data_IF_849205409545
#
_entry.id   IF_849205409545
#
_cell.length_a   1.000
_cell.length_b   1.000
_cell.length_c   1.000
_cell.angle_alpha   90.00
_cell.angle_beta   90.00
_cell.angle_gamma   90.00
#
_symmetry.space_group_name_H-M   'P 1'
#
loop_
_entity.id
_entity.type
_entity.pdbx_description
1 polymer ?
#
# COMPACT_ATOMS: atom_id res chain seq x y z
N UNK A 1 -74.37 -46.40 14.65
CA UNK A 1 -74.00 -45.00 15.26
C UNK A 1 -72.88 -44.79 14.58
N UNK A 2 -72.11 -44.24 13.67
CA UNK A 2 -71.12 -43.71 13.05
C UNK A 2 -70.15 -43.22 13.34
N UNK A 3 -69.06 -43.66 14.03
CA UNK A 3 -67.94 -43.14 14.70
C UNK A 3 -66.70 -42.48 13.85
N UNK A 4 -66.84 -41.41 13.45
CA UNK A 4 -65.86 -40.76 12.33
C UNK A 4 -64.82 -40.12 13.02
N UNK A 5 -63.96 -41.14 12.55
CA UNK A 5 -62.03 -41.23 12.73
C UNK A 5 -62.19 -39.93 12.16
N UNK A 6 -61.71 -38.57 12.44
CA UNK A 6 -60.86 -37.55 11.92
C UNK A 6 -59.81 -37.79 11.94
N UNK A 7 -58.71 -38.07 10.66
CA UNK A 7 -57.66 -38.02 10.88
C UNK A 7 -56.36 -36.92 10.92
N UNK A 8 -56.04 -36.60 12.73
CA UNK A 8 -55.22 -35.81 12.53
C UNK A 8 -53.90 -35.69 11.55
N UNK A 9 -54.32 -34.78 10.77
CA UNK A 9 -52.93 -34.10 9.67
C UNK A 9 -52.33 -33.17 10.67
N UNK A 10 -51.08 -33.92 11.11
CA UNK A 10 -49.79 -33.91 11.38
C UNK A 10 -49.47 -32.53 9.95
N UNK A 11 -49.89 -31.76 9.95
CA UNK A 11 -49.07 -30.46 9.14
C UNK A 11 -47.29 -30.74 9.45
N UNK A 12 -46.53 -31.19 9.19
CA UNK A 12 -45.43 -30.90 9.56
C UNK A 12 -45.21 -29.63 8.94
N UNK A 13 -44.97 -28.66 9.74
CA UNK A 13 -44.46 -27.60 9.75
C UNK A 13 -42.84 -27.67 9.58
N UNK A 14 -42.73 -27.49 7.77
CA UNK A 14 -41.73 -27.09 7.20
C UNK A 14 -41.20 -25.71 7.69
N UNK A 15 -40.47 -25.75 8.53
CA UNK A 15 -39.52 -24.34 8.92
C UNK A 15 -38.55 -24.64 7.92
N UNK A 16 -38.52 -24.46 6.89
CA UNK A 16 -37.76 -23.75 6.15
C UNK A 16 -36.86 -22.67 6.94
N UNK A 17 -35.46 -22.64 7.28
CA UNK A 17 -34.74 -22.22 7.88
C UNK A 17 -34.42 -20.70 6.98
N UNK A 18 -35.11 -19.84 7.97
CA UNK A 18 -35.30 -18.58 7.70
C UNK A 18 -33.72 -17.96 6.86
N UNK A 19 -33.82 -17.72 5.78
CA UNK A 19 -33.04 -16.75 4.54
C UNK A 19 -32.90 -15.47 5.13
N UNK A 20 -31.90 -15.41 5.92
CA UNK A 20 -31.29 -14.09 6.78
C UNK A 20 -30.37 -14.15 7.86
N UNK A 21 -29.28 -15.49 7.48
CA UNK A 21 -28.36 -15.30 8.64
C UNK A 21 -26.90 -15.88 8.03
N UNK A 22 -26.89 -14.89 6.94
CA UNK A 22 -25.39 -14.98 6.54
C UNK A 22 -24.76 -13.18 6.49
N UNK A 23 -23.43 -13.12 7.16
CA UNK A 23 -23.42 -11.63 6.69
C UNK A 23 -23.36 -10.68 5.18
N UNK A 24 -23.97 -9.66 4.50
CA UNK A 24 -23.84 -9.55 3.25
C UNK A 24 -22.48 -9.17 2.85
N UNK A 25 -22.27 -9.55 1.83
CA UNK A 25 -21.30 -9.25 0.80
C UNK A 25 -20.47 -7.48 1.24
N UNK A 26 -20.90 -6.68 1.47
CA UNK A 26 -20.26 -5.85 1.57
C UNK A 26 -20.27 -5.19 3.14
N UNK A 27 -20.17 -5.84 4.06
CA UNK A 27 -20.01 -5.88 5.12
C UNK A 27 -18.80 -6.90 5.21
N UNK A 28 -18.78 -7.97 4.39
CA UNK A 28 -17.60 -8.94 4.73
C UNK A 28 -16.12 -7.65 3.67
N UNK A 29 -16.67 -7.03 2.92
CA UNK A 29 -15.72 -6.39 2.48
C UNK A 29 -15.41 -5.57 3.69
N UNK A 30 -16.25 -4.14 3.88
CA UNK A 30 -15.94 -3.73 5.07
C UNK A 30 -15.01 -3.74 6.15
N UNK A 31 -15.09 -5.22 6.49
CA UNK A 31 -14.52 -5.89 7.54
C UNK A 31 -12.94 -6.27 7.05
N UNK A 32 -12.58 -6.53 6.03
CA UNK A 32 -11.41 -6.87 5.50
C UNK A 32 -11.08 -5.64 5.31
N UNK A 33 -11.41 -4.70 4.92
CA UNK A 33 -11.02 -3.17 4.63
C UNK A 33 -10.55 -2.94 6.13
N UNK A 34 -11.58 -2.40 7.08
CA UNK A 34 -11.22 -2.13 8.31
C UNK A 34 -10.25 -2.73 9.01
N UNK A 35 -9.71 -4.30 8.65
CA UNK A 35 -8.60 -5.26 9.10
C UNK A 35 -7.11 -5.20 8.40
N UNK A 36 -7.39 -4.15 7.12
CA UNK A 36 -6.34 -3.95 6.43
C UNK A 36 -5.83 -2.20 6.74
N UNK A 37 -6.47 -1.59 6.36
CA UNK A 37 -5.94 -0.07 6.76
C UNK A 37 -4.81 0.04 8.45
N UNK A 38 -5.40 -0.68 9.18
CA UNK A 38 -4.34 -0.02 10.37
C UNK A 38 -2.82 -1.01 9.96
N UNK A 39 -3.07 -2.27 9.11
CA UNK A 39 -1.68 -2.83 8.61
C UNK A 39 -0.81 -1.86 7.89
N UNK A 40 -1.76 -1.33 6.53
CA UNK A 40 -1.02 -0.55 6.04
C UNK A 40 -0.30 0.59 6.77
N UNK A 41 -1.48 1.46 7.99
CA UNK A 41 -0.57 2.09 8.42
C UNK A 41 0.50 1.77 9.45
N UNK A 42 0.55 0.69 9.95
CA UNK A 42 1.83 -0.28 10.41
C UNK A 42 3.06 -0.68 9.65
N UNK A 43 2.90 -1.13 8.56
CA UNK A 43 3.54 -0.98 7.59
C UNK A 43 4.48 0.45 6.94
N UNK A 44 3.20 1.52 6.77
CA UNK A 44 3.65 2.83 6.33
C UNK A 44 4.89 3.52 7.50
N UNK A 45 4.35 3.58 8.77
CA UNK A 45 5.23 3.35 9.77
C UNK A 45 6.72 2.98 10.15
N UNK A 46 6.25 1.50 9.85
CA UNK A 46 8.05 0.89 9.84
C UNK A 46 8.58 1.48 8.75
N UNK A 47 8.41 1.38 7.69
CA UNK A 47 9.09 2.30 6.80
C UNK A 47 9.56 3.48 6.66
N UNK A 48 8.71 4.27 7.25
CA UNK A 48 9.41 5.86 7.74
C UNK A 48 9.86 5.41 8.76
N UNK A 49 9.80 4.65 10.01
CA UNK A 49 10.74 4.94 11.44
C UNK A 49 11.99 3.94 11.16
N UNK A 50 12.11 2.91 10.69
CA UNK A 50 13.01 1.40 10.37
C UNK A 50 13.74 1.22 9.33
N UNK A 51 12.85 2.29 8.17
CA UNK A 51 13.70 2.12 6.86
C UNK A 51 13.39 -0.18 6.47
N UNK A 52 11.93 -0.49 6.75
CA UNK A 52 11.44 -1.23 6.78
C UNK A 52 11.08 -1.51 5.58
N UNK A 53 10.60 -2.29 5.00
CA UNK A 53 10.44 -3.14 3.35
C UNK A 53 8.59 -2.24 3.50
N UNK A 54 8.04 -1.28 2.46
CA UNK A 54 6.91 -1.00 2.23
C UNK A 54 6.66 -2.22 1.50
N UNK A 55 5.74 -3.26 2.06
CA UNK A 55 5.49 -4.62 0.74
C UNK A 55 4.35 -3.94 0.01
N UNK A 56 3.32 -2.65 -0.30
CA UNK A 56 2.59 -2.61 -1.29
C UNK A 56 3.43 -1.75 -2.55
N UNK A 57 4.50 -1.63 -2.15
CA UNK A 57 5.49 -0.85 -3.14
C UNK A 57 6.51 -2.02 -3.72
N UNK A 58 6.89 -2.76 -2.75
CA UNK A 58 7.27 -3.63 -3.12
C UNK A 58 7.03 -4.90 -4.31
N UNK A 59 5.29 -4.98 -3.58
CA UNK A 59 4.53 -5.64 -5.01
C UNK A 59 4.24 -5.39 -5.95
N UNK A 60 4.24 -3.93 -6.12
CA UNK A 60 4.14 -2.96 -7.30
C UNK A 60 5.53 -3.06 -8.63
N UNK A 61 6.39 -3.27 -7.94
CA UNK A 61 7.84 -3.28 -8.18
C UNK A 61 7.99 -4.51 -8.54
N UNK A 62 7.95 -5.82 -8.03
CA UNK A 62 8.39 -6.81 -8.44
C UNK A 62 7.55 -7.86 -9.64
N UNK A 63 6.61 -7.50 -10.20
CA UNK A 63 6.88 -7.81 -11.43
C UNK A 63 7.48 -7.11 -12.73
N UNK A 64 7.82 -5.66 -12.17
CA UNK A 64 8.66 -5.11 -13.48
C UNK A 64 10.25 -5.89 -13.24
N UNK A 65 10.70 -6.13 -11.77
CA UNK A 65 11.85 -6.84 -11.64
C UNK A 65 11.71 -8.20 -12.17
N UNK A 66 10.54 -8.91 -12.69
CA UNK A 66 10.61 -10.51 -12.88
C UNK A 66 10.74 -10.29 -14.38
N UNK A 67 10.66 -8.58 -14.69
CA UNK A 67 10.51 -9.12 -16.48
C UNK A 67 9.12 -9.58 -16.85
N UNK A 68 7.83 -9.38 -15.88
CA UNK A 68 6.16 -9.42 -16.48
C UNK A 68 5.92 -8.59 -17.76
N UNK A 69 5.72 -8.49 -18.98
CA UNK A 69 5.61 -7.68 -19.72
C UNK A 69 4.28 -7.12 -20.06
N UNK A 70 3.19 -8.08 -19.57
CA UNK A 70 1.82 -7.54 -19.06
C UNK A 70 1.68 -5.92 -18.62
N UNK A 71 2.64 -6.22 -17.67
CA UNK A 71 2.77 -5.54 -16.26
C UNK A 71 3.29 -4.11 -16.42
N UNK A 72 4.19 -4.46 -17.16
CA UNK A 72 5.24 -3.32 -18.20
C UNK A 72 4.42 -2.09 -18.77
N UNK A 73 3.84 -2.77 -19.67
CA UNK A 73 2.99 -2.73 -21.13
C UNK A 73 1.77 -1.62 -20.14
N UNK A 74 1.27 -2.30 -19.29
CA UNK A 74 0.00 -1.35 -18.34
C UNK A 74 0.12 -0.17 -17.67
N UNK A 75 1.75 -0.06 -17.01
CA UNK A 75 2.34 1.27 -16.81
C UNK A 75 2.41 1.83 -17.67
N UNK A 76 3.07 1.82 -18.91
CA UNK A 76 3.91 2.58 -19.90
C UNK A 76 2.20 3.19 -20.75
N UNK A 77 1.23 2.45 -20.89
CA UNK A 77 0.25 2.70 -21.36
C UNK A 77 -0.90 4.34 -20.43
N UNK A 78 -0.58 4.13 -18.70
CA UNK A 78 -0.87 4.47 -17.92
C UNK A 78 0.13 5.99 -17.61
N UNK A 79 1.51 6.10 -17.64
CA UNK A 79 2.16 6.81 -17.91
C UNK A 79 2.23 7.43 -19.50
N UNK A 80 1.45 6.64 -20.28
CA UNK A 80 1.35 7.67 -21.50
C UNK A 80 0.38 7.70 -21.82
N UNK A 81 -0.57 7.56 -21.25
CA UNK A 81 -2.54 8.23 -21.18
C UNK A 81 -2.20 9.47 -20.57
N UNK A 82 -1.17 9.88 -19.46
CA UNK A 82 -1.08 11.07 -18.63
C UNK A 82 -0.59 12.22 -19.89
N UNK A 83 0.61 11.47 -19.98
CA UNK A 83 1.08 12.79 -21.38
C UNK A 83 0.48 12.93 -22.52
N UNK A 84 -0.66 11.91 -23.13
CA UNK A 84 -1.31 12.61 -24.53
C UNK A 84 -2.37 13.63 -23.42
N UNK A 85 -2.65 13.50 -22.33
CA UNK A 85 -3.90 14.55 -21.60
C UNK A 85 -3.15 15.61 -21.34
N UNK A 86 -1.44 16.38 -22.00
CA UNK A 86 -0.62 17.36 -21.61
C UNK A 86 -0.80 17.28 -20.07
N UNK A 87 -0.06 16.22 -19.62
CA UNK A 87 0.31 15.91 -17.96
C UNK A 87 1.65 16.03 -18.67
N UNK A 88 2.08 16.26 -16.70
CA UNK A 88 3.64 16.08 -16.52
C UNK A 88 4.08 14.93 -16.19
N UNK A 89 4.57 14.21 -16.71
CA UNK A 89 5.18 12.46 -16.47
C UNK A 89 5.71 12.49 -15.25
N UNK A 90 6.39 13.59 -14.90
CA UNK A 90 7.45 13.69 -13.56
C UNK A 90 6.69 13.96 -12.20
N UNK A 91 5.57 14.74 -12.39
CA UNK A 91 4.56 15.09 -11.20
C UNK A 91 3.52 13.58 -11.63
N UNK A 92 3.31 13.11 -12.35
CA UNK A 92 2.12 12.19 -11.97
C UNK A 92 3.07 10.64 -12.01
N UNK A 93 3.85 10.05 -12.42
CA UNK A 93 4.37 9.10 -12.24
C UNK A 93 4.69 8.43 -10.40
N UNK A 94 4.69 9.59 -9.57
CA UNK A 94 4.87 9.43 -8.36
C UNK A 94 3.89 8.99 -7.61
N UNK A 95 2.60 9.65 -8.18
CA UNK A 95 1.32 9.59 -7.61
C UNK A 95 0.59 8.14 -8.09
N UNK A 96 0.69 7.97 -9.35
CA UNK A 96 0.29 6.65 -10.45
C UNK A 96 1.10 5.20 -9.79
N UNK A 97 1.89 5.55 -9.33
CA UNK A 97 2.85 4.16 -8.89
C UNK A 97 1.91 4.04 -7.34
N UNK A 98 1.77 4.96 -6.31
CA UNK A 98 1.75 5.58 -5.25
C UNK A 98 0.35 4.79 -5.01
N UNK A 99 -0.60 5.08 -5.60
CA UNK A 99 -1.79 4.87 -5.99
C UNK A 99 -1.87 3.20 -6.28
N UNK A 100 -2.06 2.84 -7.38
CA UNK A 100 -1.61 1.30 -7.93
C UNK A 100 -1.00 0.32 -6.72
N UNK A 101 0.20 1.10 -6.23
CA UNK A 101 0.01 0.17 -5.42
C UNK A 101 -0.41 -0.62 -4.06
N UNK A 102 -1.20 0.64 -3.72
CA UNK A 102 -2.04 0.40 -2.75
C UNK A 102 -3.29 -0.11 -3.05
N UNK A 103 -3.65 0.04 -4.27
CA UNK A 103 -5.31 -0.54 -5.28
C UNK A 103 -4.62 -1.75 -5.06
N UNK A 104 -3.46 -2.52 -5.77
CA UNK A 104 -2.83 -3.88 -6.15
C UNK A 104 -2.82 -4.71 -4.63
N UNK A 105 -2.40 -4.00 -3.51
CA UNK A 105 -2.62 -4.75 -2.43
C UNK A 105 -3.58 -4.64 -1.96
N UNK A 106 -4.87 -3.79 -1.80
CA UNK A 106 -5.93 -3.91 -1.57
C UNK A 106 -6.93 -4.96 -2.47
N UNK A 107 -6.37 -5.00 -3.42
CA UNK A 107 -7.23 -6.23 -4.39
C UNK A 107 -6.86 -7.44 -3.80
N UNK A 108 -5.80 -7.41 -3.63
CA UNK A 108 -5.26 -9.26 -3.46
C UNK A 108 -5.41 -9.31 -1.64
N UNK A 109 -5.58 -8.10 -0.88
CA UNK A 109 -5.77 -8.59 0.48
C UNK A 109 -7.74 -9.18 0.50
N UNK A 110 -8.23 -8.17 -0.09
CA UNK A 110 -9.68 -8.49 -0.47
C UNK A 110 -10.02 -9.79 -1.27
N UNK A 111 -9.17 -10.11 -1.51
CA UNK A 111 -9.17 -12.09 -2.80
C UNK A 111 -8.69 -12.48 -2.01
N UNK A 112 -7.53 -12.39 -1.39
CA UNK A 112 -7.40 -13.31 0.71
C UNK A 112 -8.37 -13.87 1.44
N UNK A 113 -9.01 -12.56 1.85
CA UNK A 113 -10.19 -12.21 2.84
C UNK A 113 -11.21 -12.93 2.03
N UNK A 114 -11.80 -12.93 1.09
CA UNK A 114 -13.19 -12.94 0.43
C UNK A 114 -12.68 -15.26 0.60
N UNK A 115 -11.97 -15.55 0.04
CA UNK A 115 -11.14 -16.81 0.04
C UNK A 115 -11.10 -17.33 1.30
N UNK A 116 -10.84 -16.54 2.43
CA UNK A 116 -11.05 -16.85 3.53
C UNK A 116 -12.46 -17.19 4.27
N UNK A 117 -13.20 -16.01 3.73
CA UNK A 117 -14.60 -16.06 4.26
C UNK A 117 -15.01 -17.73 3.80
N UNK A 118 -14.87 -17.35 2.33
CA UNK A 118 -15.47 -18.59 1.81
C UNK A 118 -15.16 -20.17 2.53
N UNK A 119 -13.76 -20.59 2.47
CA UNK A 119 -13.71 -21.47 3.14
C UNK A 119 -14.02 -21.48 4.08
N UNK A 120 -14.22 -20.27 5.44
CA UNK A 120 -15.09 -20.19 7.21
C UNK A 120 -16.40 -21.08 6.42
N UNK A 121 -17.41 -20.55 5.63
CA UNK A 121 -18.57 -20.82 5.70
C UNK A 121 -18.64 -22.39 4.21
N UNK A 122 -17.87 -22.44 3.66
CA UNK A 122 -17.59 -24.09 3.57
C UNK A 122 -17.29 -25.18 4.57
N UNK A 123 -16.67 -24.48 5.69
CA UNK A 123 -16.67 -25.37 6.79
C UNK A 123 -17.61 -25.48 8.15
N UNK A 124 -18.31 -24.38 7.80
CA UNK A 124 -20.13 -24.15 8.56
C UNK A 124 -19.17 -23.97 10.18
N UNK A 125 -18.25 -23.91 10.55
CA UNK A 125 -17.69 -23.26 11.85
C UNK A 125 -17.09 -21.75 12.02
N UNK A 126 -17.37 -21.78 13.18
CA UNK A 126 -16.57 -20.49 13.47
C UNK A 126 -15.63 -20.49 13.50
N UNK A 127 -14.07 -19.30 12.61
CA UNK A 127 -13.05 -19.24 12.31
C UNK A 127 -12.53 -19.52 13.98
N UNK A 128 -11.26 -19.87 14.20
CA UNK A 128 -10.49 -20.30 15.08
C UNK A 128 -9.34 -18.89 15.45
N UNK A 129 -8.42 -19.70 16.53
CA UNK A 129 -7.16 -18.49 16.30
C UNK A 129 -6.25 -19.42 15.67
N UNK A 130 -6.14 -20.73 15.05
CA UNK A 130 -5.56 -21.83 14.45
C UNK A 130 -5.59 -21.14 12.69
N UNK A 131 -7.14 -20.67 12.64
CA UNK A 131 -7.48 -20.44 11.37
C UNK A 131 -6.64 -19.11 10.70
N UNK A 132 -6.85 -17.86 12.06
CA UNK A 132 -6.10 -16.91 11.74
C UNK A 132 -4.86 -16.56 11.65
N UNK A 133 -4.31 -17.91 12.40
CA UNK A 133 -2.58 -17.98 12.62
C UNK A 133 -2.30 -18.35 10.83
N UNK A 134 -3.09 -19.27 10.51
CA UNK A 134 -2.86 -19.98 9.25
C UNK A 134 -2.93 -19.23 7.78
N UNK A 135 -4.01 -18.67 8.26
CA UNK A 135 -4.45 -17.88 6.49
C UNK A 135 -3.34 -16.43 6.73
N UNK A 136 -2.99 -15.48 8.11
CA UNK A 136 -2.11 -14.66 8.19
C UNK A 136 -0.33 -15.06 7.66
N UNK A 137 -0.17 -16.31 7.92
CA UNK A 137 1.11 -16.88 7.44
C UNK A 137 1.12 -17.08 6.50
N UNK A 138 -0.67 -17.81 5.21
CA UNK A 138 -0.11 -17.96 4.22
C UNK A 138 -0.20 -16.81 3.34
N UNK A 139 -0.43 -15.58 3.82
CA UNK A 139 -0.74 -14.06 3.03
C UNK A 139 1.01 -13.67 3.60
N UNK A 140 1.49 -13.88 4.52
CA UNK A 140 2.38 -13.14 4.92
C UNK A 140 4.11 -14.04 3.99
N UNK A 141 3.67 -15.07 3.45
CA UNK A 141 4.83 -15.96 2.70
C UNK A 141 5.22 -15.24 1.41
N UNK A 142 4.37 -15.26 0.14
CA UNK A 142 4.39 -14.16 -0.67
C UNK A 142 4.53 -12.92 -0.43
N UNK A 143 4.22 -12.37 0.68
CA UNK A 143 4.13 -10.79 1.05
C UNK A 143 6.25 -11.02 1.61
N UNK A 144 6.32 -11.52 2.26
CA UNK A 144 7.71 -11.79 2.29
C UNK A 144 8.73 -12.12 1.16
N UNK A 145 8.66 -12.77 0.49
CA UNK A 145 9.28 -13.42 -1.20
C UNK A 145 9.20 -12.03 -1.87
N UNK A 146 8.19 -11.27 -1.83
CA UNK A 146 7.93 -9.98 -2.88
C UNK A 146 8.99 -9.13 -2.04
N UNK A 147 9.30 -8.76 -0.95
CA UNK A 147 9.85 -7.62 -0.42
C UNK A 147 11.57 -8.15 0.02
N UNK A 148 11.56 -9.45 0.10
CA UNK A 148 12.95 -9.51 -0.04
C UNK A 148 13.78 -9.91 -1.42
N UNK A 149 13.14 -9.97 -2.26
CA UNK A 149 13.75 -10.03 -3.76
C UNK A 149 13.64 -8.21 -4.09
N UNK A 150 12.99 -7.60 -3.81
CA UNK A 150 12.68 -6.31 -4.04
C UNK A 150 12.85 -4.91 -3.70
N UNK A 151 13.00 -5.44 -2.19
CA UNK A 151 13.10 -4.15 -1.56
C UNK A 151 14.59 -3.43 -1.50
N UNK A 152 14.69 -2.02 -1.70
CA UNK A 152 15.82 -1.59 -1.14
C UNK A 152 16.42 -1.52 0.25
N UNK A 153 16.04 -1.98 1.21
CA UNK A 153 16.16 -2.06 2.33
C UNK A 153 17.29 -2.98 2.42
N UNK A 154 18.65 -2.34 3.92
CA UNK A 154 19.88 -2.20 3.73
C UNK A 154 19.93 -3.79 5.35
N UNK A 155 18.83 -3.72 5.36
CA UNK A 155 18.59 -4.29 7.02
C UNK A 155 18.50 -5.77 6.85
N UNK A 156 19.11 -6.41 7.99
CA UNK A 156 18.89 -7.94 7.92
C UNK A 156 17.55 -8.79 7.67
N UNK A 157 17.74 -9.91 6.44
CA UNK A 157 16.38 -10.41 6.28
C UNK A 157 15.62 -10.93 7.06
N UNK A 158 16.25 -11.45 8.05
CA UNK A 158 16.31 -11.76 9.54
C UNK A 158 14.67 -10.79 10.17
N UNK A 159 15.31 -9.80 10.16
CA UNK A 159 14.31 -8.38 10.64
C UNK A 159 12.99 -8.15 10.07
N UNK A 160 13.34 -8.45 8.62
CA UNK A 160 12.56 -8.22 7.79
C UNK A 160 11.43 -9.58 7.84
N UNK A 161 12.06 -10.34 7.71
CA UNK A 161 10.83 -11.95 8.05
C UNK A 161 10.07 -11.63 9.36
N UNK A 162 10.94 -11.25 10.48
CA UNK A 162 10.40 -11.26 11.29
C UNK A 162 9.25 -10.03 11.86
N UNK A 163 9.20 -9.05 11.29
CA UNK A 163 8.32 -8.10 11.29
C UNK A 163 7.19 -8.11 10.44
N UNK A 164 7.15 -8.59 8.83
CA UNK A 164 6.23 -8.80 8.46
C UNK A 164 4.99 -9.87 8.73
N UNK A 165 6.23 -11.08 9.50
CA UNK A 165 5.74 -12.41 9.45
C UNK A 165 4.44 -11.88 10.47
N UNK A 166 4.95 -11.24 11.82
CA UNK A 166 4.34 -10.74 12.96
C UNK A 166 3.32 -9.98 12.56
N UNK A 167 3.12 -8.95 11.54
CA UNK A 167 2.16 -7.81 10.93
C UNK A 167 0.64 -8.74 10.46
N UNK A 168 1.44 -10.13 9.74
CA UNK A 168 0.58 -10.86 8.70
C UNK A 168 -0.22 -12.09 9.65
N UNK A 169 0.82 -12.59 10.39
CA UNK A 169 0.25 -12.96 11.11
C UNK A 169 -0.97 -12.53 12.26
N UNK A 170 -0.66 -11.15 12.76
CA UNK A 170 -1.71 -10.55 14.02
C UNK A 170 -2.47 -10.27 12.74
N UNK A 171 -2.96 -9.56 11.48
CA UNK A 171 -3.35 -9.43 10.54
C UNK A 171 -4.71 -10.63 10.36
N UNK A 172 -4.23 -11.90 10.37
CA UNK A 172 -4.70 -12.97 9.90
C UNK A 172 -5.86 -13.34 11.30
N UNK A 173 -5.30 -13.51 12.75
CA UNK A 173 -5.82 -13.52 13.61
C UNK A 173 -7.16 -12.33 13.51
N UNK A 174 -6.56 -11.45 13.88
CA UNK A 174 -7.49 -10.01 13.91
C UNK A 174 -8.51 -10.42 13.16
N UNK A 175 -8.44 -10.81 11.59
CA UNK A 175 -8.89 -10.97 10.23
C UNK A 175 -9.99 -12.28 11.28
N UNK A 176 -9.24 -13.34 11.69
CA UNK A 176 -10.30 -14.55 12.23
C UNK A 176 -11.47 -14.26 12.89
N UNK A 177 -11.14 -13.23 14.32
CA UNK A 177 -11.60 -12.90 15.32
C UNK A 177 -12.98 -12.16 14.91
N UNK A 178 -12.41 -11.09 13.56
CA UNK A 178 -13.59 -10.39 13.31
C UNK A 178 -14.58 -11.31 12.75
N UNK A 179 -14.32 -11.68 11.38
CA UNK A 179 -15.37 -12.76 10.94
C UNK A 179 -15.81 -13.79 12.20
N UNK A 180 -15.45 -14.35 12.81
CA UNK A 180 -16.21 -14.99 14.17
C UNK A 180 -17.48 -14.14 14.80
N UNK A 181 -17.13 -12.84 14.91
CA UNK A 181 -18.10 -11.73 15.64
C UNK A 181 -19.15 -11.54 14.70
N UNK A 182 -19.15 -11.76 13.65
CA UNK A 182 -19.90 -11.67 12.36
C UNK A 182 -20.46 -12.86 12.36
N UNK A 183 -19.99 -13.73 12.59
CA UNK A 183 -21.00 -15.22 12.14
C UNK A 183 -21.75 -15.77 13.37
N UNK A 184 -21.56 -15.35 14.73
CA UNK A 184 -21.77 -15.49 16.22
C UNK A 184 -22.98 -14.86 16.07
N UNK A 185 -22.65 -13.12 15.61
CA UNK A 185 -23.75 -12.53 15.64
C UNK A 185 -25.39 -13.03 14.59
N UNK A 186 -24.61 -13.86 13.51
CA UNK A 186 -25.43 -14.09 12.99
C UNK A 186 -26.96 -14.78 13.14
N UNK A 187 -26.32 -15.93 14.09
CA UNK A 187 -26.80 -17.12 14.62
C UNK A 187 -27.68 -16.59 15.50
N UNK A 188 -27.47 -15.01 16.25
CA UNK A 188 -28.40 -14.49 17.41
C UNK A 188 -29.91 -14.03 17.11
N UNK A 189 -29.92 -13.64 15.38
CA UNK A 189 -30.95 -12.95 14.64
C UNK A 189 -32.68 -13.60 15.12
N UNK A 190 -32.03 -15.06 15.58
CA UNK A 190 -33.36 -15.59 15.48
C UNK A 190 -34.01 -16.45 17.28
N UNK A 191 -33.16 -15.53 17.90
CA UNK A 191 -33.63 -15.62 19.13
C UNK A 191 -33.61 -14.09 20.25
N UNK A 192 -34.23 -14.16 21.35
CA UNK A 192 -34.05 -13.15 22.44
C UNK A 192 -32.49 -12.90 22.48
N UNK A 193 -32.04 -11.43 22.24
CA UNK A 193 -31.14 -11.09 22.77
C UNK A 193 -30.52 -11.15 24.15
N UNK A 194 -29.32 -12.19 24.30
CA UNK A 194 -28.99 -12.39 25.52
C UNK A 194 -28.22 -10.96 25.76
N UNK A 195 -28.76 -10.40 27.46
CA UNK A 195 -28.86 -9.17 27.98
C UNK A 195 -27.33 -8.35 28.02
N UNK A 196 -26.57 -8.85 27.60
CA UNK A 196 -25.14 -8.58 27.58
C UNK A 196 -24.14 -8.70 26.13
N UNK A 197 -24.44 -9.05 25.18
CA UNK A 197 -24.21 -9.28 24.06
C UNK A 197 -24.24 -7.61 22.86
N UNK A 198 -22.31 -7.55 22.78
CA UNK A 198 -22.22 -6.30 21.96
C UNK A 198 -23.21 -6.69 20.42
N UNK A 199 -24.14 -6.01 20.03
CA UNK A 199 -24.72 -5.74 18.79
C UNK A 199 -24.09 -5.62 17.57
N UNK A 200 -24.54 -6.35 16.28
CA UNK A 200 -23.45 -6.30 15.16
C UNK A 200 -23.06 -5.02 14.72
N UNK A 201 -23.61 -3.85 14.63
CA UNK A 201 -23.89 -2.71 14.04
C UNK A 201 -22.63 -1.92 15.33
N UNK A 202 -22.81 -2.28 16.85
CA UNK A 202 -21.95 -1.34 17.72
C UNK A 202 -20.48 -2.08 17.38
N UNK A 203 -20.35 -3.06 17.33
CA UNK A 203 -18.50 -3.97 17.08
C UNK A 203 -18.44 -3.34 15.62
N UNK A 204 -19.02 -3.27 14.86
CA UNK A 204 -18.65 -2.41 13.49
C UNK A 204 -18.46 -0.97 14.04
N UNK A 205 -19.01 -0.43 14.27
CA UNK A 205 -18.59 0.91 14.94
C UNK A 205 -17.56 1.00 15.82
N UNK A 206 -17.25 0.30 16.99
CA UNK A 206 -16.12 0.22 17.97
C UNK A 206 -14.93 -0.48 16.59
N UNK A 207 -15.06 -1.51 16.09
CA UNK A 207 -13.50 -2.40 15.57
C UNK A 207 -13.03 -0.88 14.23
N UNK A 208 -13.93 -0.71 13.61
CA UNK A 208 -14.21 0.76 12.57
C UNK A 208 -13.47 2.05 13.32
N UNK A 209 -13.47 2.39 14.63
CA UNK A 209 -12.97 3.54 15.06
C UNK A 209 -11.72 3.27 15.67
N UNK A 210 -11.49 1.90 16.45
CA UNK A 210 -10.08 1.32 16.69
C UNK A 210 -9.44 0.82 15.29
N UNK A 211 -9.51 0.71 14.35
CA UNK A 211 -8.88 1.18 13.02
C UNK A 211 -8.55 1.91 12.49
N UNK A 212 -9.52 2.94 12.35
CA UNK A 212 -9.49 4.63 11.80
C UNK A 212 -8.30 5.05 13.05
N UNK A 213 -8.19 4.91 14.24
CA UNK A 213 -7.46 5.52 14.73
C UNK A 213 -5.89 4.74 14.95
N UNK A 214 -5.84 4.08 14.97
CA UNK A 214 -4.52 3.05 14.50
C UNK A 214 -3.66 3.45 13.67
N UNK A 215 -4.66 3.45 12.12
CA UNK A 215 -4.29 3.88 10.74
C UNK A 215 -3.88 5.24 10.79
N UNK A 216 -4.47 6.16 11.51
CA UNK A 216 -4.37 7.39 11.60
C UNK A 216 -3.05 7.97 12.17
N UNK A 217 -3.23 7.37 13.86
CA UNK A 217 -1.63 7.43 14.27
C UNK A 217 -0.74 7.27 13.58
N UNK A 218 -1.09 6.08 13.11
CA UNK A 218 0.57 5.54 11.90
C UNK A 218 0.35 6.20 11.06
N UNK A 219 -0.02 6.77 10.55
CA UNK A 219 0.04 7.38 9.06
C UNK A 219 0.12 9.00 9.41
N UNK A 220 -0.08 9.38 10.82
CA UNK A 220 0.17 10.81 11.00
C UNK A 220 1.60 11.27 11.29
N UNK A 221 2.05 9.65 12.41
CA UNK A 221 3.79 9.31 12.91
C UNK A 221 4.50 8.86 11.82
N UNK A 222 4.39 8.06 10.66
CA UNK A 222 5.00 8.02 9.37
C UNK A 222 5.24 9.27 8.91
N UNK A 223 4.10 10.10 8.54
CA UNK A 223 4.35 11.47 7.64
C UNK A 223 5.24 12.65 8.58
N UNK A 224 5.23 12.44 10.00
CA UNK A 224 6.55 13.31 10.34
C UNK A 224 7.61 12.78 10.44
N UNK A 225 8.01 11.88 10.22
CA UNK A 225 9.58 11.45 9.30
C UNK A 225 9.25 11.23 8.42
N UNK A 226 8.48 11.76 7.26
CA UNK A 226 9.56 11.22 5.81
C UNK A 226 10.20 12.44 5.03
N UNK A 227 9.65 13.71 6.04
CA UNK A 227 10.26 15.03 5.28
C UNK A 227 11.97 14.59 5.42
N UNK A 228 12.31 14.60 6.50
CA UNK A 228 13.96 13.96 6.94
C UNK A 228 14.15 13.10 6.54
N UNK A 229 13.42 11.80 5.98
CA UNK A 229 14.22 10.81 5.64
C UNK A 229 14.39 11.67 3.74
N UNK A 230 13.64 11.80 3.45
CA UNK A 230 13.72 12.07 1.75
C UNK A 230 14.98 13.08 1.29
N UNK A 231 15.18 14.17 2.21
CA UNK A 231 16.26 14.56 2.44
C UNK A 231 17.22 13.89 2.52
N UNK A 232 17.65 12.81 3.49
CA UNK A 232 18.74 12.42 3.77
C UNK A 232 18.87 11.17 2.97
N UNK A 233 17.55 10.49 2.03
CA UNK A 233 18.07 9.08 1.42
C UNK A 233 18.70 10.15 -0.02
N UNK A 234 17.87 11.45 -0.70
CA UNK A 234 18.44 11.96 -1.86
C UNK A 234 20.20 12.34 -1.53
N UNK A 235 20.58 12.79 -0.28
CA UNK A 235 21.51 12.96 0.25
C UNK A 235 22.73 11.62 0.35
N UNK A 236 22.14 10.39 1.01
CA UNK A 236 22.80 9.17 0.23
C UNK A 236 22.93 8.68 -1.38
N UNK A 237 21.45 8.94 -1.26
CA UNK A 237 21.34 8.45 -3.17
C UNK A 237 22.02 8.93 -4.03
N UNK A 238 22.51 10.27 -3.76
CA UNK A 238 23.57 11.21 -4.70
C UNK A 238 24.64 10.02 -5.42
N UNK A 239 24.38 9.65 -6.42
CA UNK A 239 25.66 8.54 -6.99
C UNK A 239 27.28 9.26 -6.88
N UNK A 240 27.15 10.58 -6.59
CA UNK A 240 28.12 11.63 -6.98
C UNK A 240 28.48 12.37 -6.15
N UNK A 241 28.80 11.59 -4.95
CA UNK A 241 29.94 12.17 -4.05
C UNK A 241 31.25 11.28 -3.97
N UNK A 242 31.64 10.48 -4.36
CA UNK A 242 32.46 9.65 -4.96
C UNK A 242 33.62 10.11 -5.56
N UNK A 243 34.51 10.43 -5.34
CA UNK A 243 35.50 11.21 -6.39
C UNK A 243 35.82 10.21 -7.52
N UNK A 244 35.72 9.10 -7.51
CA UNK A 244 35.66 7.77 -8.43
C UNK A 244 34.68 8.09 -9.27
N UNK A 245 33.27 8.13 -8.99
CA UNK A 245 32.23 7.87 -9.62
C UNK A 245 32.15 9.33 -10.84
N UNK A 246 32.22 10.32 -10.21
CA UNK A 246 32.56 11.97 -11.00
C UNK A 246 33.33 11.68 -12.01
N UNK A 247 35.36 10.94 -11.78
CA UNK A 247 35.77 11.01 -12.60
C UNK A 247 35.52 9.99 -13.85
N UNK A 248 34.65 9.15 -13.12
CA UNK A 248 33.66 7.65 -14.28
C UNK A 248 32.89 8.30 -15.03
N UNK A 249 32.22 8.90 -14.55
CA UNK A 249 31.16 9.84 -15.36
C UNK A 249 31.32 10.84 -16.50
N UNK A 250 32.08 11.63 -16.01
CA UNK A 250 32.84 12.28 -16.66
C UNK A 250 33.53 12.61 -17.84
N UNK A 251 34.58 10.93 -17.68
CA UNK A 251 34.96 10.01 -19.15
C UNK A 251 33.99 9.40 -19.62
N UNK A 252 32.71 9.56 -19.60
CA UNK A 252 31.46 8.60 -20.38
C UNK A 252 30.60 9.42 -20.89
N UNK A 253 30.46 10.69 -20.25
CA UNK A 253 29.40 12.08 -20.49
C UNK A 253 30.03 13.19 -20.64
N UNK A 254 31.08 13.16 -20.48
CA UNK A 254 31.71 14.99 -21.07
C UNK A 254 31.37 15.71 -19.67
N UNK A 255 31.60 16.81 -19.58
CA UNK A 255 31.11 17.92 -18.82
C UNK A 255 29.83 17.98 -18.33
N UNK A 256 29.41 17.49 -17.19
CA UNK A 256 28.07 17.94 -16.56
C UNK A 256 28.09 18.59 -15.16
N UNK A 257 26.57 19.27 -14.59
CA UNK A 257 26.78 20.19 -13.74
C UNK A 257 25.71 19.42 -13.26
N UNK A 258 25.68 19.77 -12.01
CA UNK A 258 24.67 18.74 -10.89
C UNK A 258 23.72 19.58 -10.30
N UNK A 259 22.48 19.33 -10.16
CA UNK A 259 21.67 20.34 -9.16
C UNK A 259 20.16 19.48 -8.40
N UNK A 260 19.58 20.31 -7.55
CA UNK A 260 18.72 19.85 -6.94
C UNK A 260 17.34 20.83 -7.41
N UNK A 261 16.43 20.32 -8.03
CA UNK A 261 14.97 21.15 -7.98
C UNK A 261 14.45 21.41 -6.63
N UNK A 262 13.90 22.32 -5.68
CA UNK A 262 12.97 22.90 -4.56
C UNK A 262 12.17 23.68 -4.89
N UNK A 263 11.40 23.31 -4.04
CA UNK A 263 10.29 24.04 -3.84
C UNK A 263 10.13 25.00 -3.21
N UNK A 264 9.68 26.57 -3.46
CA UNK A 264 9.85 27.58 -2.93
C UNK A 264 11.08 28.25 -2.63
N UNK A 265 11.98 28.12 -3.79
CA UNK A 265 12.99 29.03 -3.68
C UNK A 265 14.53 28.27 -3.55
N UNK A 266 15.53 29.01 -3.86
CA UNK A 266 16.87 28.05 -3.65
C UNK A 266 18.22 29.15 -2.55
N UNK A 267 17.26 28.62 -1.46
CA UNK A 267 18.13 29.39 -0.19
C UNK A 267 19.15 28.24 0.33
N UNK A 268 18.70 26.67 0.25
CA UNK A 268 19.35 25.90 0.74
C UNK A 268 18.48 24.36 0.59
N UNK A 269 19.14 23.55 -0.04
CA UNK A 269 18.81 22.21 0.06
C UNK A 269 18.45 21.42 1.25
N UNK A 270 19.17 21.43 2.32
CA UNK A 270 18.50 21.07 3.91
C UNK A 270 17.47 22.00 4.22
N UNK A 271 17.34 22.69 4.03
CA UNK A 271 15.82 23.43 4.14
C UNK A 271 14.42 24.07 3.49
N UNK A 272 14.97 23.67 2.26
CA UNK A 272 14.12 23.45 0.85
C UNK A 272 13.11 22.29 0.77
N UNK A 273 12.16 21.96 0.31
CA UNK A 273 11.31 20.92 0.10
C UNK A 273 11.93 20.27 -1.36
N UNK A 274 12.84 19.49 -1.02
CA UNK A 274 13.60 18.90 -2.42
C UNK A 274 12.44 17.97 -3.29
N UNK A 275 12.10 18.26 -4.80
CA UNK A 275 11.24 17.70 -5.45
C UNK A 275 12.19 16.24 -6.40
N UNK A 276 13.84 17.10 -6.77
CA UNK A 276 14.19 16.00 -8.05
C UNK A 276 15.43 16.18 -7.40
N UNK A 277 16.11 15.22 -8.31
CA UNK A 277 17.68 15.66 -8.74
C UNK A 277 18.16 15.20 -10.05
N UNK A 278 18.69 16.66 -10.54
CA UNK A 278 19.15 16.75 -12.24
C UNK A 278 20.56 16.66 -12.22
N UNK A 279 21.16 16.31 -13.54
CA UNK A 279 22.25 16.41 -14.28
C UNK A 279 21.81 17.22 -15.28
N UNK A 280 22.79 18.65 -15.45
CA UNK A 280 22.52 18.99 -16.72
C UNK A 280 23.91 18.76 -17.32
N UNK A 281 23.72 18.69 -18.82
CA UNK A 281 25.24 18.40 -19.62
C UNK A 281 25.56 19.28 -20.76
N UNK A 282 26.23 20.84 -20.39
CA UNK A 282 25.63 21.64 -21.08
C UNK A 282 26.81 21.35 -22.65
N UNK A 283 27.57 19.99 -22.57
CA UNK A 283 28.21 20.49 -24.00
C UNK A 283 26.93 19.52 -25.06
N UNK A 284 26.30 19.19 -24.18
CA UNK A 284 24.43 18.12 -25.45
C UNK A 284 23.44 18.70 -24.95
N UNK A 285 23.34 20.10 -24.51
CA UNK A 285 21.97 20.78 -24.45
C UNK A 285 20.76 20.08 -24.27
N UNK A 286 21.36 19.14 -23.03
CA UNK A 286 20.16 18.56 -22.53
C UNK A 286 20.08 18.28 -20.98
N UNK A 287 18.87 18.02 -20.31
CA UNK A 287 18.86 17.82 -18.83
C UNK A 287 18.33 16.44 -18.58
N UNK A 288 18.91 15.73 -17.59
CA UNK A 288 18.52 14.85 -17.03
C UNK A 288 17.87 14.73 -15.65
N UNK A 289 16.87 14.46 -15.05
CA UNK A 289 16.52 14.32 -13.94
C UNK A 289 16.16 13.06 -13.79
N UNK A 290 16.42 13.09 -12.53
CA UNK A 290 16.12 11.62 -11.51
C UNK A 290 15.73 11.85 -10.07
N UNK A 291 14.61 11.09 -10.63
CA UNK A 291 13.15 11.42 -9.67
C UNK A 291 13.45 10.23 -8.02
N UNK A 292 14.68 10.09 -8.00
CA UNK A 292 14.98 9.07 -6.93
C UNK A 292 14.44 7.36 -7.33
N UNK A 293 15.20 6.56 -6.86
CA UNK A 293 15.04 5.17 -6.39
C UNK A 293 15.52 4.42 -8.26
N UNK A 294 14.42 3.72 -8.49
CA UNK A 294 14.73 3.23 -9.92
C UNK A 294 13.49 3.80 -10.88
N UNK A 295 13.00 5.28 -11.02
CA UNK A 295 12.42 5.92 -11.42
C UNK A 295 12.85 6.14 -13.04
N UNK A 296 12.01 6.82 -14.21
CA UNK A 296 12.63 6.68 -14.99
C UNK A 296 13.52 8.09 -15.07
N UNK A 297 14.89 8.23 -15.89
CA UNK A 297 15.21 9.04 -16.33
C UNK A 297 14.44 9.68 -17.37
N UNK A 298 13.92 11.46 -17.03
CA UNK A 298 13.37 12.23 -18.05
C UNK A 298 14.23 13.31 -18.36
N UNK A 299 14.45 13.20 -19.48
CA UNK A 299 15.39 13.98 -19.87
C UNK A 299 14.55 15.23 -21.10
N UNK A 300 15.05 16.39 -20.92
CA UNK A 300 14.59 17.41 -20.92
C UNK A 300 15.57 18.51 -22.15
N UNK A 301 15.18 19.24 -23.07
CA UNK A 301 15.46 19.79 -23.92
C UNK A 301 16.66 21.06 -23.24
N UNK A 302 16.28 21.20 -22.05
CA UNK A 302 16.58 22.49 -21.36
C UNK A 302 16.10 22.97 -19.94
N UNK A 303 17.06 23.34 -18.84
CA UNK A 303 16.67 23.55 -17.67
C UNK A 303 15.56 24.61 -17.37
N UNK A 304 15.12 25.04 -18.14
CA UNK A 304 13.98 25.85 -18.46
C UNK A 304 12.93 25.38 -18.56
N UNK A 305 12.39 24.65 -19.22
CA UNK A 305 11.68 23.49 -19.60
C UNK A 305 11.52 22.09 -18.64
N UNK A 306 12.81 21.71 -17.74
CA UNK A 306 12.75 21.48 -16.62
C UNK A 306 11.92 21.85 -15.48
N UNK A 307 12.73 22.59 -15.49
CA UNK A 307 11.43 23.79 -14.00
C UNK A 307 10.28 24.04 -14.20
N UNK A 308 9.98 24.49 -15.02
CA UNK A 308 8.39 24.85 -16.30
C UNK A 308 7.72 23.57 -15.71
N UNK A 309 8.16 22.24 -16.08
CA UNK A 309 7.70 21.16 -15.79
C UNK A 309 7.24 20.77 -13.41
N UNK A 310 8.61 21.52 -13.01
CA UNK A 310 8.33 21.05 -11.74
C UNK A 310 7.94 22.29 -10.58
N UNK A 311 7.57 23.54 -11.91
CA UNK A 311 6.84 24.53 -11.16
C UNK A 311 5.08 24.09 -11.31
N UNK A 312 4.64 25.06 -10.19
CA UNK A 312 2.62 24.66 -9.87
C UNK A 312 2.46 26.42 -10.24
N UNK A 313 1.23 26.72 -10.00
CA UNK A 313 0.30 27.58 -10.44
C UNK A 313 0.25 28.73 -8.47
N UNK A 314 0.84 28.03 -7.68
CA UNK A 314 1.12 28.49 -6.22
C UNK A 314 2.39 28.48 -5.63
N UNK A 315 3.62 27.50 -6.58
CA UNK A 315 4.80 27.37 -6.25
C UNK A 315 5.77 27.59 -7.26
N UNK A 316 6.55 28.16 -7.36
CA UNK A 316 7.59 28.39 -8.58
C UNK A 316 8.86 27.56 -7.92
N UNK A 317 9.14 26.37 -8.55
CA UNK A 317 10.51 25.38 -8.54
C UNK A 317 12.22 26.28 -8.82
N UNK A 318 12.79 26.12 -8.28
CA UNK A 318 13.91 26.76 -8.38
C UNK A 318 15.06 25.67 -8.08
N UNK A 319 16.44 26.16 -8.61
CA UNK A 319 17.17 25.19 -8.58
C UNK A 319 18.80 25.75 -7.33
N UNK A 320 18.78 24.83 -6.72
CA UNK A 320 20.28 24.36 -5.90
C UNK A 320 21.74 23.56 -6.91
N UNK A 321 22.15 24.17 -7.31
CA UNK A 321 23.55 23.90 -7.81
C UNK A 321 24.22 22.91 -6.47
N UNK A 322 24.75 22.03 -6.46
CA UNK A 322 25.21 21.02 -5.65
C UNK A 322 27.18 21.30 -6.72
N UNK A 323 27.31 21.83 -7.21
CA UNK A 323 28.82 21.93 -8.20
C UNK A 323 29.62 23.31 -7.46
N UNK A 324 28.93 23.92 -6.52
CA UNK A 324 29.15 25.04 -6.13
C UNK A 324 29.87 25.26 -4.77
#
# INVERSE_FOLDING_TARGET
MSDEMTPISIQSEETSPPAGARPGLGTVLLVILLTTAPLLGLLYLGAQFLNLPFTPFDLYDWPIRAGFAPWIGLIDALNGAQTADGGNIAQSAPLVRWLLSLAVFLLIAFAFGLAFYAFVLRRGRVPDLIDGLAIGALFAAPMILVSLTTSPSTLPAALIIVWLGALFVVWGVVLSYAFGRLMDGAAISGGEPAAGGIDRRQFLLQFGAGAAAITAISAAAGATLAPGRQAAELQRTLPMISPDFLAAQQELFGNFRRFVIVRGGAESAADSNVLALGAEYPDRNYVSIWLGGRSPIVIYENLETALAAYSTEEAEAGIFWLDG
#
